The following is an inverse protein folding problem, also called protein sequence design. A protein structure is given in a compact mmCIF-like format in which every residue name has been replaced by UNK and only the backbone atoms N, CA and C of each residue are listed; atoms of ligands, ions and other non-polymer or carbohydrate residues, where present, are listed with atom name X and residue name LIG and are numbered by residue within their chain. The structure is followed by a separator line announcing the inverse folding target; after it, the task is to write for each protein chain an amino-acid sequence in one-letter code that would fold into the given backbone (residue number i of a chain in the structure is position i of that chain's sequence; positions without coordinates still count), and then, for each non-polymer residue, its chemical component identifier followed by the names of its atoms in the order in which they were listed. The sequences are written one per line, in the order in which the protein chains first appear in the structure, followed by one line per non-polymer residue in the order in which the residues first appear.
data_IF_473431165671
#
_entry.id   IF_473431165671
#
_cell.length_a   1.000
_cell.length_b   1.000
_cell.length_c   1.000
_cell.angle_alpha   90.00
_cell.angle_beta   90.00
_cell.angle_gamma   90.00
#
_symmetry.space_group_name_H-M   'P 1'
#
loop_
_entity.id
_entity.type
_entity.pdbx_description
1 polymer ?
#
# COMPACT_ATOMS: atom_id res chain seq x y z
N UNK A 1 -20.68 -1.29 -90.40
CA UNK A 1 -21.63 -0.40 -89.43
C UNK A 1 -21.39 -1.12 -88.38
N UNK A 2 -20.31 -1.28 -87.25
CA UNK A 2 -19.50 -2.11 -86.43
C UNK A 2 -19.81 -1.22 -84.93
N UNK A 3 -19.99 -1.61 -84.39
CA UNK A 3 -20.40 -1.16 -83.04
C UNK A 3 -19.24 -1.33 -82.04
N UNK A 4 -18.32 -0.68 -81.26
CA UNK A 4 -16.97 -0.98 -80.93
C UNK A 4 -17.43 -0.85 -79.31
N UNK A 5 -17.98 -1.66 -78.43
CA UNK A 5 -18.19 -1.56 -76.88
C UNK A 5 -16.80 -1.26 -76.26
N UNK A 6 -16.82 -0.02 -75.73
CA UNK A 6 -15.40 -0.19 -74.53
C UNK A 6 -16.11 0.06 -73.07
N UNK A 7 -15.19 -1.18 -72.96
CA UNK A 7 -15.18 -1.90 -71.27
C UNK A 7 -14.17 -0.52 -70.08
N UNK A 8 -14.75 0.23 -69.30
CA UNK A 8 -14.33 0.73 -68.48
C UNK A 8 -14.09 -0.45 -67.63
N UNK A 9 -12.73 -0.85 -67.30
CA UNK A 9 -12.26 -1.12 -65.76
C UNK A 9 -12.53 -0.56 -64.54
N UNK A 10 -13.69 -0.98 -63.58
CA UNK A 10 -13.95 -0.56 -62.19
C UNK A 10 -12.57 -0.64 -61.50
N UNK A 11 -11.99 0.41 -60.91
CA UNK A 11 -10.68 -0.28 -59.68
C UNK A 11 -11.48 0.27 -58.77
N UNK A 12 -11.54 -0.79 -57.92
CA UNK A 12 -12.05 -0.64 -56.42
C UNK A 12 -11.16 -0.90 -55.94
N UNK A 13 -10.36 0.33 -54.93
CA UNK A 13 -9.15 0.67 -54.40
C UNK A 13 -10.18 -0.59 -52.70
N UNK A 14 -9.27 -1.23 -52.20
CA UNK A 14 -9.39 -1.76 -50.84
C UNK A 14 -9.08 -1.01 -50.04
N UNK A 15 -9.67 -0.24 -49.11
CA UNK A 15 -9.46 0.52 -47.64
C UNK A 15 -8.95 -0.03 -46.85
N UNK A 16 -7.90 -0.58 -46.83
CA UNK A 16 -7.15 -1.39 -45.69
C UNK A 16 -6.82 -0.66 -44.15
N UNK A 17 -8.14 -0.15 -43.47
CA UNK A 17 -8.28 -0.19 -41.80
C UNK A 17 -7.36 -0.72 -41.37
N UNK A 18 -5.69 -0.47 -41.05
CA UNK A 18 -5.31 -0.89 -39.85
C UNK A 18 -5.85 -0.09 -38.41
N UNK A 19 -6.68 -1.21 -37.56
CA UNK A 19 -7.46 -0.38 -36.48
C UNK A 19 -5.80 -0.83 -35.64
N UNK A 20 -5.16 0.90 -35.56
CA UNK A 20 -4.32 0.80 -34.58
C UNK A 20 -4.84 0.49 -33.24
N UNK A 21 -4.68 -0.85 -32.40
CA UNK A 21 -5.15 -1.05 -30.99
C UNK A 21 -4.22 -0.06 -30.66
N UNK A 22 -4.70 0.80 -29.43
CA UNK A 22 -4.37 1.69 -28.42
C UNK A 22 -3.82 0.87 -27.45
N UNK A 23 -2.64 0.38 -27.04
CA UNK A 23 -2.87 -0.08 -25.39
C UNK A 23 -3.33 0.54 -24.66
N UNK A 24 -4.26 -1.15 -24.08
CA UNK A 24 -5.39 -1.36 -22.79
C UNK A 24 -4.26 -0.31 -21.43
N UNK A 25 -4.89 0.94 -21.47
CA UNK A 25 -4.40 1.82 -20.30
C UNK A 25 -4.22 0.70 -18.79
N UNK A 26 -3.49 0.64 -18.34
CA UNK A 26 -2.88 -0.13 -17.51
C UNK A 26 -3.55 0.15 -15.87
N UNK A 27 -4.67 -0.59 -15.17
CA UNK A 27 -5.11 -0.40 -14.40
C UNK A 27 -4.18 -0.44 -13.18
N UNK A 28 -4.35 0.33 -12.29
CA UNK A 28 -3.91 0.72 -11.20
C UNK A 28 -3.78 -0.32 -10.20
N UNK A 29 -2.71 -0.34 -9.29
CA UNK A 29 -3.13 -1.68 -8.41
C UNK A 29 -4.42 -1.38 -7.28
N UNK A 30 -4.52 -0.41 -7.27
CA UNK A 30 -6.32 -0.49 -6.33
C UNK A 30 -7.26 -0.18 -6.91
N UNK A 31 -7.23 -0.71 -8.18
CA UNK A 31 -8.77 -0.94 -9.06
C UNK A 31 -8.34 -2.06 -10.18
N UNK A 32 -7.47 -2.49 -9.90
CA UNK A 32 -7.16 -4.44 -10.75
C UNK A 32 -7.24 -5.11 -9.03
N UNK A 33 -8.12 -6.21 -10.01
CA UNK A 33 -8.53 -7.42 -8.87
C UNK A 33 -7.67 -8.65 -9.05
N UNK A 34 -6.82 -8.29 -9.71
CA UNK A 34 -5.86 -9.34 -10.03
C UNK A 34 -4.44 -8.93 -9.09
N UNK A 35 -4.16 -7.77 -8.57
CA UNK A 35 -3.25 -7.39 -7.39
C UNK A 35 -3.79 -7.04 -6.14
N UNK A 36 -3.79 -8.16 -5.64
CA UNK A 36 -4.07 -8.27 -4.05
C UNK A 36 -2.51 -7.23 -3.21
N UNK A 37 -1.57 -7.51 -3.71
CA UNK A 37 -0.26 -7.81 -3.13
C UNK A 37 0.86 -7.99 -3.99
N UNK A 38 1.91 -6.92 -3.75
CA UNK A 38 3.35 -6.77 -4.49
C UNK A 38 4.38 -6.74 -3.24
N UNK A 39 5.42 -7.76 -3.53
CA UNK A 39 6.43 -7.75 -2.77
C UNK A 39 6.22 -8.09 -1.15
N UNK A 40 4.97 -8.60 -0.71
CA UNK A 40 4.71 -9.06 0.57
C UNK A 40 5.08 -10.54 0.85
N UNK A 41 5.61 -10.90 1.83
CA UNK A 41 5.93 -12.09 2.16
C UNK A 41 4.69 -12.70 2.54
N UNK A 42 4.51 -14.37 1.70
CA UNK A 42 3.42 -15.23 2.37
C UNK A 42 3.05 -15.27 3.79
N UNK A 43 1.73 -14.80 4.19
CA UNK A 43 1.04 -14.70 5.52
C UNK A 43 2.08 -16.47 6.14
N UNK A 44 2.17 -16.57 7.37
CA UNK A 44 2.52 -16.74 8.35
C UNK A 44 2.33 -16.94 9.84
N UNK A 45 2.18 -17.71 10.34
CA UNK A 45 1.43 -17.61 11.76
C UNK A 45 2.17 -16.97 12.68
N UNK A 46 2.12 -15.70 13.80
CA UNK A 46 2.53 -14.71 14.53
C UNK A 46 3.60 -15.32 15.23
N UNK A 47 4.76 -14.83 14.92
CA UNK A 47 5.57 -15.02 15.75
C UNK A 47 6.67 -14.06 16.30
N UNK A 48 6.67 -13.72 17.56
CA UNK A 48 8.19 -12.75 17.90
C UNK A 48 9.08 -13.39 18.60
N UNK A 49 10.69 -13.16 18.38
CA UNK A 49 11.65 -13.82 18.67
C UNK A 49 11.64 -12.73 20.30
N UNK A 50 12.47 -13.75 21.45
CA UNK A 50 12.50 -13.08 22.91
C UNK A 50 14.07 -13.70 23.24
N UNK A 51 14.43 -13.23 23.88
CA UNK A 51 15.84 -13.29 24.60
C UNK A 51 15.83 -14.60 25.24
N UNK A 52 14.84 -14.92 26.05
CA UNK A 52 14.43 -16.35 27.09
C UNK A 52 13.16 -16.27 27.03
N UNK A 53 12.83 -17.58 27.72
CA UNK A 53 11.66 -18.36 28.06
C UNK A 53 10.67 -17.38 28.78
N UNK A 54 11.23 -16.51 29.86
CA UNK A 54 10.48 -15.85 30.84
C UNK A 54 10.12 -14.69 29.99
N UNK A 55 10.62 -14.00 29.45
CA UNK A 55 10.61 -12.90 28.34
C UNK A 55 9.07 -13.05 27.53
N UNK A 56 9.68 -14.23 26.70
CA UNK A 56 8.10 -14.80 26.11
C UNK A 56 6.98 -14.82 26.86
N UNK A 57 6.97 -15.74 27.56
CA UNK A 57 5.56 -15.89 28.50
C UNK A 57 5.51 -14.74 28.77
N UNK A 58 5.86 -13.22 28.96
CA UNK A 58 5.21 -12.43 29.33
C UNK A 58 4.44 -11.54 28.10
N UNK A 59 4.91 -12.01 27.22
CA UNK A 59 4.09 -12.04 26.19
C UNK A 59 3.95 -10.73 25.36
N UNK A 60 4.85 -9.55 25.86
CA UNK A 60 4.79 -8.03 25.64
C UNK A 60 6.21 -8.23 24.34
N UNK A 61 5.45 -8.42 23.60
CA UNK A 61 6.97 -8.00 22.32
C UNK A 61 7.18 -6.66 22.14
N UNK A 62 6.96 -5.72 22.64
CA UNK A 62 7.37 -4.42 22.68
C UNK A 62 8.76 -4.50 23.65
N UNK A 63 8.80 -5.39 24.61
CA UNK A 63 9.91 -5.70 25.52
C UNK A 63 10.89 -6.20 24.88
N UNK A 64 10.32 -7.32 23.55
CA UNK A 64 11.48 -7.55 22.38
C UNK A 64 12.69 -6.96 22.28
N UNK A 65 13.90 -6.80 22.70
CA UNK A 65 15.07 -6.45 21.68
C UNK A 65 15.32 -6.38 20.35
N UNK A 66 14.38 -7.47 19.95
CA UNK A 66 14.54 -7.81 18.32
C UNK A 66 12.91 -7.15 18.31
N UNK A 67 11.82 -6.88 18.59
CA UNK A 67 11.42 -5.37 17.84
C UNK A 67 11.15 -4.14 18.53
N UNK A 68 11.59 -3.16 16.99
CA UNK A 68 11.14 -1.70 17.27
C UNK A 68 9.79 -1.49 16.47
N UNK A 69 9.16 -0.52 17.51
CA UNK A 69 8.00 0.12 17.32
C UNK A 69 8.12 1.16 16.57
N UNK A 70 6.94 1.63 15.69
CA UNK A 70 7.28 2.35 14.58
C UNK A 70 6.14 3.15 14.72
N UNK A 71 5.37 3.04 15.20
CA UNK A 71 4.30 3.79 16.10
C UNK A 71 4.12 4.93 17.08
N UNK A 72 3.67 5.55 16.85
CA UNK A 72 3.76 7.31 17.21
C UNK A 72 3.16 8.23 16.41
N UNK A 73 4.50 9.45 16.07
CA UNK A 73 4.24 10.96 15.51
C UNK A 73 4.56 10.25 14.24
N UNK A 74 3.74 10.62 12.91
CA UNK A 74 4.34 10.68 11.41
C UNK A 74 4.18 12.19 10.76
N UNK A 75 4.89 12.39 9.91
CA UNK A 75 4.42 13.95 8.99
C UNK A 75 3.41 12.79 8.32
N UNK A 76 2.67 13.60 8.00
CA UNK A 76 1.27 13.27 7.39
C UNK A 76 1.19 14.46 6.41
N UNK A 77 0.11 14.38 5.44
CA UNK A 77 -0.65 14.84 4.32
C UNK A 77 -1.24 14.23 3.40
N UNK A 78 -3.10 14.87 3.62
CA UNK A 78 -3.74 14.12 3.12
C UNK A 78 -4.37 15.17 1.76
N UNK A 79 -4.03 14.58 0.62
CA UNK A 79 -4.78 14.39 -0.97
C UNK A 79 -5.73 14.55 -1.03
N UNK A 80 -6.95 15.49 -1.72
CA UNK A 80 -8.21 14.43 -2.00
C UNK A 80 -8.72 14.00 -2.91
N UNK A 81 -7.58 13.73 -4.07
CA UNK A 81 -7.64 12.52 -4.73
C UNK A 81 -6.38 12.23 -5.28
N UNK A 82 -6.35 11.08 -5.97
CA UNK A 82 -4.54 10.46 -6.45
C UNK A 82 -3.47 11.26 -6.99
N UNK A 83 -4.23 12.06 -7.73
CA UNK A 83 -3.67 13.14 -8.82
C UNK A 83 -2.73 14.02 -8.43
N UNK A 84 -3.36 14.35 -7.15
CA UNK A 84 -2.91 15.37 -6.23
C UNK A 84 -1.96 15.24 -5.01
N UNK A 85 -2.23 13.61 -4.89
CA UNK A 85 -0.92 13.21 -3.79
C UNK A 85 0.63 13.64 -4.20
N UNK A 86 1.45 14.29 -3.44
CA UNK A 86 2.93 14.42 -3.77
C UNK A 86 3.19 13.16 -4.68
N UNK A 87 3.99 13.37 -5.50
CA UNK A 87 4.93 12.33 -5.99
C UNK A 87 6.02 11.52 -5.96
N UNK A 88 6.69 12.34 -5.56
CA UNK A 88 8.13 11.99 -5.03
C UNK A 88 8.15 11.91 -3.75
N UNK A 89 7.18 12.05 -2.63
CA UNK A 89 7.45 12.12 -1.29
C UNK A 89 8.38 11.17 0.00
N UNK A 90 8.36 10.01 -0.97
CA UNK A 90 8.93 9.21 -0.60
C UNK A 90 10.33 9.11 -0.72
N UNK A 91 11.12 10.00 -1.42
CA UNK A 91 12.47 10.24 -1.89
C UNK A 91 13.25 11.13 -0.59
N UNK A 92 14.50 9.98 -0.04
CA UNK A 92 15.18 10.94 0.38
C UNK A 92 15.58 12.33 0.53
N UNK A 93 15.35 13.07 1.19
CA UNK A 93 15.33 14.33 1.64
C UNK A 93 13.95 15.21 0.88
N UNK A 94 13.27 14.97 0.64
CA UNK A 94 11.65 15.28 0.95
C UNK A 94 11.25 16.21 1.88
N UNK A 95 10.97 17.46 1.59
CA UNK A 95 11.11 18.25 2.18
C UNK A 95 9.79 18.30 3.33
N UNK A 96 8.81 17.44 4.38
CA UNK A 96 7.78 17.50 4.89
C UNK A 96 7.65 18.94 5.60
N UNK A 97 8.22 20.21 6.22
CA UNK A 97 8.39 20.64 7.25
C UNK A 97 6.83 21.23 7.24
N UNK A 98 6.26 21.61 6.15
CA UNK A 98 4.97 22.12 6.00
C UNK A 98 3.77 20.75 5.93
N UNK A 99 4.13 19.75 6.32
CA UNK A 99 3.20 18.96 6.62
C UNK A 99 2.74 19.03 8.33
N UNK A 100 1.35 18.30 8.21
CA UNK A 100 0.61 18.16 9.42
C UNK A 100 1.70 16.61 10.33
N UNK A 101 0.83 16.41 11.37
CA UNK A 101 1.66 15.34 11.96
C UNK A 101 0.05 14.21 12.74
N UNK A 102 0.40 13.33 12.43
CA UNK A 102 -0.64 12.26 12.75
C UNK A 102 -0.35 11.51 14.26
N UNK A 103 -0.91 10.87 15.05
CA UNK A 103 -0.59 9.18 15.11
C UNK A 103 -0.84 8.23 15.16
N UNK A 104 0.08 7.20 14.82
CA UNK A 104 -0.27 6.47 14.60
C UNK A 104 -0.03 4.88 15.33
N UNK A 105 -0.40 4.16 16.10
CA UNK A 105 -2.17 3.50 15.27
C UNK A 105 -3.33 4.81 15.19
N UNK A 106 -3.56 5.19 14.02
CA UNK A 106 -5.34 5.91 13.94
C UNK A 106 -5.95 5.36 12.90
N UNK A 107 -7.37 5.58 12.81
CA UNK A 107 -7.54 6.29 11.67
C UNK A 107 -7.54 7.94 11.15
N UNK A 108 -7.14 8.16 10.04
CA UNK A 108 -7.45 9.84 10.07
C UNK A 108 -8.68 10.75 10.11
N UNK A 109 -9.35 10.27 10.25
CA UNK A 109 -11.04 10.36 10.33
C UNK A 109 -10.61 10.98 12.04
N UNK A 110 -10.23 10.09 12.70
CA UNK A 110 -10.50 10.12 14.30
C UNK A 110 -9.12 11.39 14.30
N UNK A 111 -8.63 11.83 13.24
CA UNK A 111 -7.31 12.42 13.35
C UNK A 111 -7.85 14.11 13.48
N UNK A 112 -9.04 14.44 12.58
CA UNK A 112 -10.11 15.20 12.10
C UNK A 112 -9.25 15.78 10.71
N UNK A 113 -9.24 14.53 9.69
CA UNK A 113 -8.52 15.00 8.72
C UNK A 113 -9.92 13.74 7.83
N UNK A 114 -10.42 14.36 6.93
CA UNK A 114 -11.57 14.14 6.53
C UNK A 114 -12.78 13.86 6.96
N UNK A 115 -13.59 13.07 6.84
CA UNK A 115 -15.10 12.85 7.42
C UNK A 115 -15.39 11.09 7.45
N UNK A 116 -15.81 10.71 8.74
CA UNK A 116 -15.96 9.36 8.72
C UNK A 116 -17.40 9.38 7.81
N UNK A 117 -17.14 8.17 7.06
CA UNK A 117 -18.58 7.72 6.40
C UNK A 117 -19.08 6.54 6.91
N UNK A 118 -20.24 6.09 7.33
CA UNK A 118 -21.45 5.07 7.71
C UNK A 118 -22.13 4.78 6.55
N UNK A 119 -21.86 2.92 6.22
CA UNK A 119 -23.29 2.56 5.06
C UNK A 119 -23.02 1.07 5.19
N UNK A 120 -24.33 1.11 5.32
CA UNK A 120 -24.57 -0.75 6.02
C UNK A 120 -24.22 -1.60 4.70
N UNK A 121 -25.07 -1.27 3.53
CA UNK A 121 -24.76 -2.32 2.46
C UNK A 121 -23.87 -1.46 1.24
N UNK A 122 -24.19 -0.22 0.95
CA UNK A 122 -23.79 0.33 -0.16
C UNK A 122 -22.75 0.94 0.15
N UNK A 123 -21.97 1.24 -1.02
CA UNK A 123 -20.76 2.04 -1.32
C UNK A 123 -20.99 3.82 -1.02
N UNK A 124 -19.81 4.17 -0.59
CA UNK A 124 -20.08 5.92 -0.56
C UNK A 124 -20.34 6.39 -1.74
N UNK A 125 -19.99 5.73 -2.98
CA UNK A 125 -20.01 6.12 -4.04
C UNK A 125 -20.70 5.22 -4.95
N UNK A 126 -21.07 5.92 -6.76
CA UNK A 126 -22.25 5.01 -7.76
C UNK A 126 -20.92 3.54 -7.63
N UNK A 127 -21.34 2.77 -7.82
CA UNK A 127 -20.83 1.58 -8.34
C UNK A 127 -20.56 0.84 -9.51
N UNK A 128 -19.37 1.14 -9.50
CA UNK A 128 -18.68 0.72 -11.39
C UNK A 128 -17.30 -0.20 -10.63
N UNK A 129 -17.38 -1.46 -10.22
CA UNK A 129 -16.33 -2.32 -9.93
C UNK A 129 -15.80 -2.51 -11.54
N UNK A 130 -14.62 -2.45 -10.88
CA UNK A 130 -13.49 -2.24 -10.02
C UNK A 130 -12.86 -1.09 -9.81
N UNK A 131 -13.47 -0.13 -10.48
CA UNK A 131 -13.44 1.18 -10.43
C UNK A 131 -13.70 2.13 -9.65
N UNK A 132 -12.90 2.72 -8.71
CA UNK A 132 -13.34 4.06 -7.94
C UNK A 132 -13.12 5.48 -7.94
N UNK A 133 -14.04 6.41 -7.48
CA UNK A 133 -13.87 7.76 -8.36
C UNK A 133 -13.13 8.39 -8.18
N UNK A 134 -12.28 8.77 -9.27
CA UNK A 134 -10.90 9.63 -9.63
C UNK A 134 -11.04 10.98 -8.70
N UNK A 135 -12.24 11.61 -8.76
CA UNK A 135 -12.61 12.81 -7.97
C UNK A 135 -13.30 12.71 -6.87
N UNK A 136 -12.88 11.80 -6.06
CA UNK A 136 -12.80 11.14 -4.62
C UNK A 136 -12.21 10.00 -4.15
N UNK A 137 -11.27 10.48 -3.89
CA UNK A 137 -10.47 9.21 -3.36
C UNK A 137 -8.99 9.64 -2.43
N UNK A 138 -9.76 10.22 -1.64
CA UNK A 138 -8.72 10.94 -0.60
C UNK A 138 -7.29 9.44 -0.55
N UNK A 139 -6.24 10.71 -0.79
CA UNK A 139 -4.60 9.48 -0.32
C UNK A 139 -3.94 10.38 0.72
N UNK A 140 -3.99 9.36 1.84
CA UNK A 140 -2.59 9.48 2.73
C UNK A 140 -1.12 9.60 2.52
N UNK A 141 -0.51 10.16 2.75
CA UNK A 141 0.86 10.29 2.59
C UNK A 141 1.65 10.70 3.90
N UNK A 142 2.35 9.48 4.09
CA UNK A 142 2.94 9.15 5.74
C UNK A 142 4.35 9.22 5.66
N UNK A 143 5.38 9.83 6.18
CA UNK A 143 6.11 9.44 6.55
C UNK A 143 7.11 9.69 7.99
N UNK A 144 8.15 8.94 8.35
CA UNK A 144 8.97 8.45 9.34
C UNK A 144 10.49 8.44 8.99
N UNK A 145 11.00 8.77 10.22
CA UNK A 145 12.59 8.51 10.44
C UNK A 145 12.77 8.02 11.72
N UNK A 146 13.71 7.25 11.30
CA UNK A 146 14.18 6.16 12.94
C UNK A 146 15.22 5.96 12.55
N UNK A 147 16.23 6.20 13.45
CA UNK A 147 17.50 5.34 13.75
C UNK A 147 17.17 3.49 13.95
N UNK A 148 18.05 3.12 13.32
CA UNK A 148 18.14 1.02 13.46
C UNK A 148 18.70 0.83 14.85
N UNK A 149 18.13 -0.05 15.09
CA UNK A 149 18.48 -0.82 17.00
C UNK A 149 19.97 -1.25 16.55
N UNK A 150 21.13 -0.71 17.69
CA UNK A 150 22.06 -1.97 17.33
C UNK A 150 21.96 -2.77 17.57
N UNK A 151 23.06 -4.04 17.10
CA UNK A 151 23.19 -5.46 17.23
C UNK A 151 22.29 -6.16 16.47
N UNK A 152 21.46 -5.43 15.21
CA UNK A 152 20.76 -6.15 14.24
C UNK A 152 21.49 -6.40 13.07
N UNK A 153 22.73 -6.30 12.88
CA UNK A 153 23.48 -6.65 12.32
C UNK A 153 23.80 -8.13 11.67
N UNK A 154 23.49 -8.49 10.50
CA UNK A 154 23.44 -10.23 9.47
C UNK A 154 22.22 -10.43 9.90
N UNK A 155 20.77 -9.69 10.61
CA UNK A 155 19.56 -10.18 11.01
C UNK A 155 18.86 -10.03 9.77
N UNK A 156 17.98 -10.73 9.78
CA UNK A 156 16.68 -10.56 8.73
C UNK A 156 15.77 -9.58 8.97
N UNK A 157 15.14 -8.75 8.50
CA UNK A 157 14.53 -7.10 9.20
C UNK A 157 13.14 -7.13 8.34
N UNK A 158 12.46 -7.33 8.95
CA UNK A 158 10.83 -7.59 8.48
C UNK A 158 10.19 -6.12 8.84
N UNK A 159 9.60 -5.58 8.06
CA UNK A 159 8.53 -4.26 8.29
C UNK A 159 7.05 -4.92 8.10
N UNK A 160 6.20 -4.64 9.52
CA UNK A 160 4.98 -4.99 9.86
C UNK A 160 4.35 -4.36 9.87
N UNK A 161 3.22 -4.10 9.44
CA UNK A 161 1.93 -3.64 9.27
C UNK A 161 0.63 -4.20 9.29
N UNK A 162 0.59 -4.09 11.29
CA UNK A 162 -1.01 -4.80 11.45
C UNK A 162 -2.09 -4.70 10.43
N UNK A 163 -2.25 -3.67 10.20
CA UNK A 163 -3.65 -3.11 9.42
C UNK A 163 -3.62 -1.69 8.72
N UNK A 164 -3.64 -1.76 7.69
CA UNK A 164 -3.97 -0.32 7.04
C UNK A 164 -4.89 -0.46 5.75
N UNK A 165 -5.59 0.47 5.85
CA UNK A 165 -7.08 0.23 5.26
C UNK A 165 -7.51 1.79 4.37
N UNK A 166 -7.38 0.94 3.09
CA UNK A 166 -7.79 0.26 2.26
C UNK A 166 -6.67 -0.71 1.77
N UNK A 167 -5.71 0.64 0.93
CA UNK A 167 -4.76 -0.16 0.05
C UNK A 167 -3.75 0.75 0.12
N UNK A 168 -2.42 0.62 0.12
CA UNK A 168 -1.09 1.47 0.81
C UNK A 168 -0.30 0.86 -0.37
N UNK A 169 0.95 1.74 -0.70
CA UNK A 169 2.28 1.40 -0.96
C UNK A 169 3.26 1.73 0.14
N UNK A 170 4.21 1.08 0.24
CA UNK A 170 5.48 0.99 0.73
C UNK A 170 7.02 1.02 0.41
N UNK A 171 6.96 2.11 1.12
CA UNK A 171 8.95 2.40 0.52
C UNK A 171 10.02 2.49 1.81
N UNK A 172 10.55 2.39 1.30
CA UNK A 172 12.00 2.03 2.77
C UNK A 172 12.97 3.08 1.58
N UNK A 173 13.45 4.10 2.40
CA UNK A 173 15.04 4.92 2.12
C UNK A 173 15.04 5.38 0.50
N UNK A 174 13.87 5.56 0.06
CA UNK A 174 13.17 6.07 -1.28
C UNK A 174 12.87 4.98 -2.18
N UNK A 175 13.14 3.63 -1.79
CA UNK A 175 13.10 1.77 -2.50
C UNK A 175 11.42 2.10 -2.46
N UNK A 176 10.96 1.75 -3.21
CA UNK A 176 9.27 0.93 -3.27
C UNK A 176 9.68 -0.51 -2.70
N UNK A 177 9.10 -0.59 -1.63
CA UNK A 177 9.13 -2.23 -0.88
C UNK A 177 7.80 -3.17 -1.16
N UNK A 178 6.91 -2.39 -1.62
CA UNK A 178 5.49 -3.03 -1.97
C UNK A 178 4.51 -2.49 -1.96
N UNK A 179 3.37 -3.18 -2.25
CA UNK A 179 1.47 -2.84 -1.94
C UNK A 179 0.69 -4.10 -1.46
N UNK A 180 0.08 -3.21 -0.70
CA UNK A 180 -1.13 -4.11 -0.24
C UNK A 180 -2.62 -3.86 0.17
N UNK A 181 -3.89 -4.56 -0.05
CA UNK A 181 -4.74 -3.96 0.21
C UNK A 181 -5.78 -5.06 0.71
N UNK A 182 -5.25 -5.93 1.65
CA UNK A 182 -5.88 -6.49 2.68
C UNK A 182 -6.18 -5.86 4.13
N UNK A 183 -7.35 -4.88 4.05
CA UNK A 183 -7.13 -3.78 5.09
C UNK A 183 -7.55 -4.19 6.31
N UNK A 184 -7.75 -5.66 6.93
CA UNK A 184 -7.47 -6.33 8.15
C UNK A 184 -6.74 -6.85 8.44
N UNK A 185 -5.85 -7.55 7.15
CA UNK A 185 -4.96 -8.49 7.33
C UNK A 185 -3.34 -7.93 7.46
N UNK A 186 -2.44 -8.51 8.72
CA UNK A 186 -1.53 -7.63 8.31
C UNK A 186 -0.17 -7.67 7.06
N UNK A 187 0.27 -6.99 6.74
CA UNK A 187 1.24 -6.95 5.89
C UNK A 187 2.79 -6.88 6.32
N UNK A 188 3.54 -8.05 5.60
CA UNK A 188 5.01 -7.89 6.19
C UNK A 188 5.88 -7.98 4.91
N UNK A 189 6.68 -7.27 4.96
CA UNK A 189 8.34 -6.67 4.09
C UNK A 189 9.30 -7.13 4.39
N UNK A 190 10.14 -7.75 4.10
CA UNK A 190 11.69 -8.28 3.65
C UNK A 190 12.62 -6.73 3.47
N UNK A 191 12.83 -6.14 4.72
CA UNK A 191 13.48 -4.51 4.53
C UNK A 191 14.88 -4.99 4.62
N UNK A 192 15.76 -6.19 4.99
CA UNK A 192 16.83 -6.39 4.85
C UNK A 192 17.97 -5.74 4.47
N UNK A 193 18.07 -5.63 3.39
CA UNK A 193 18.53 -4.83 2.27
C UNK A 193 18.67 -3.73 1.91
N UNK A 194 17.25 -3.16 2.57
CA UNK A 194 16.97 -1.98 2.37
C UNK A 194 17.74 -0.87 3.34
N UNK A 195 17.77 -1.63 4.58
CA UNK A 195 17.70 -0.61 5.98
C UNK A 195 19.59 -0.46 6.14
N UNK A 196 20.01 0.66 6.44
CA UNK A 196 21.15 1.35 7.15
C UNK A 196 21.29 1.37 8.03
N UNK A 197 22.67 1.01 9.09
CA UNK A 197 23.02 1.75 10.18
C UNK A 197 23.01 3.19 10.49
N UNK A 198 22.29 3.57 12.09
CA UNK A 198 21.45 4.99 12.04
C UNK A 198 20.19 5.04 11.41
N UNK A 199 20.07 6.71 10.65
CA UNK A 199 19.09 6.92 10.12
C UNK A 199 18.12 6.06 8.72
N UNK A 200 16.75 6.10 9.06
CA UNK A 200 15.86 5.19 7.97
C UNK A 200 15.14 6.07 8.07
N UNK A 201 14.54 5.56 6.43
CA UNK A 201 13.17 6.58 6.32
C UNK A 201 12.10 5.82 6.06
N UNK A 202 10.86 5.36 6.36
CA UNK A 202 9.77 5.00 5.81
C UNK A 202 8.80 5.91 5.19
N UNK A 203 8.55 5.71 4.04
CA UNK A 203 7.24 6.55 3.54
C UNK A 203 6.15 5.49 3.26
N UNK A 204 4.59 5.67 3.53
CA UNK A 204 3.61 5.06 3.12
C UNK A 204 2.30 6.02 2.13
N UNK A 205 1.70 5.38 1.03
CA UNK A 205 0.85 6.03 0.74
C UNK A 205 -0.26 4.95 1.25
N UNK A 206 -1.31 5.61 1.18
CA UNK A 206 -2.89 5.08 1.32
C UNK A 206 -4.06 5.69 0.81
N UNK A 207 -3.98 4.96 0.16
CA UNK A 207 -5.33 5.01 -0.32
C UNK A 207 -7.02 4.98 0.33
N UNK A 208 -8.37 5.94 0.21
CA UNK A 208 -9.41 5.55 1.09
C UNK A 208 -9.92 4.27 0.40
N UNK A 209 -10.29 4.16 -1.02
CA UNK A 209 -10.90 3.82 -1.58
C UNK A 209 -10.10 2.33 -2.99
N UNK A 210 -10.30 2.01 -2.85
CA UNK A 210 -9.61 0.58 -3.95
C UNK A 210 -10.67 -0.82 -3.92
N UNK A 211 -10.55 -0.98 -5.11
CA UNK A 211 -11.60 -2.12 -5.65
C UNK A 211 -11.82 -3.31 -4.05
N UNK A 212 -11.10 -3.51 -3.54
CA UNK A 212 -11.65 -4.29 -2.50
C UNK A 212 -12.45 -3.62 -1.33
N UNK A 213 -12.64 -2.05 -1.79
CA UNK A 213 -14.00 -1.39 -0.94
C UNK A 213 -15.22 -2.04 -1.54
N UNK A 214 -15.38 -2.47 -2.82
CA UNK A 214 -16.64 -3.19 -2.77
C UNK A 214 -17.02 -4.53 -2.04
N UNK A 215 -16.23 -5.08 -1.45
CA UNK A 215 -16.22 -6.05 -0.32
C UNK A 215 -15.87 -6.27 0.84
N UNK A 216 -15.27 -5.03 1.38
CA UNK A 216 -15.09 -4.58 2.74
C UNK A 216 -15.50 -3.64 3.24
N UNK A 217 -15.73 -3.41 4.53
CA UNK A 217 -16.70 -2.32 5.28
C UNK A 217 -18.58 -2.78 5.22
N UNK A 218 -18.82 -3.60 5.08
CA UNK A 218 -20.44 -4.16 5.35
C UNK A 218 -20.87 -3.59 6.75
N UNK A 219 -21.65 -2.69 6.85
CA UNK A 219 -22.30 -2.71 8.01
C UNK A 219 -21.56 -2.02 8.67
N UNK A 220 -20.10 -1.44 8.52
CA UNK A 220 -19.42 -0.79 9.29
C UNK A 220 -19.05 0.90 8.86
N UNK A 221 -17.91 1.63 9.37
CA UNK A 221 -17.64 2.86 9.27
C UNK A 221 -16.19 2.38 8.39
N UNK A 222 -16.48 3.55 7.17
CA UNK A 222 -15.24 3.41 6.42
C UNK A 222 -14.62 4.57 6.85
N UNK A 223 -13.43 4.00 7.44
CA UNK A 223 -12.24 4.87 8.19
C UNK A 223 -11.03 4.34 7.36
N UNK A 224 -10.26 5.27 7.17
CA UNK A 224 -8.81 5.02 6.65
C UNK A 224 -7.38 5.81 7.46
N UNK A 225 -6.35 5.11 7.23
CA UNK A 225 -5.00 4.81 7.92
C UNK A 225 -4.15 4.04 8.20
N UNK A 226 -3.03 4.11 9.08
CA UNK A 226 -2.49 2.67 9.57
C UNK A 226 -3.31 2.99 10.92
N UNK A 227 -4.20 2.19 11.08
CA UNK A 227 -4.95 2.00 12.07
C UNK A 227 -5.07 1.02 13.32
N UNK A 228 -3.68 0.31 12.70
CA UNK A 228 -2.89 -0.65 13.76
C UNK A 228 -1.39 -0.55 14.15
N UNK A 229 -0.96 -1.36 14.58
CA UNK A 229 0.77 -1.17 15.01
C UNK A 229 1.62 -1.13 13.87
N UNK A 230 2.56 -0.69 13.76
CA UNK A 230 3.81 -0.54 13.05
C UNK A 230 4.93 -0.89 13.32
N UNK A 231 5.94 -1.82 13.05
CA UNK A 231 7.30 -2.28 13.53
C UNK A 231 8.15 -3.01 12.88
N UNK A 232 9.19 -3.23 13.13
CA UNK A 232 10.08 -3.78 12.63
C UNK A 232 10.56 -5.05 13.42
N UNK A 233 10.60 -6.43 12.70
CA UNK A 233 11.17 -7.48 13.59
C UNK A 233 12.55 -7.93 12.95
N UNK A 234 13.53 -8.21 13.89
CA UNK A 234 14.40 -8.91 13.66
C UNK A 234 14.12 -10.50 13.98
N UNK A 235 15.16 -11.12 13.16
CA UNK A 235 15.31 -12.92 12.89
C UNK A 235 16.74 -13.14 12.93
N UNK A 236 17.07 -14.34 13.22
CA UNK A 236 18.27 -14.92 12.91
C UNK A 236 18.52 -15.12 11.09
N UNK A 237 18.69 -15.42 10.37
CA UNK A 237 19.10 -15.68 9.59
C UNK A 237 18.48 -17.22 8.83
N UNK A 238 18.60 -18.11 10.28
CA UNK A 238 18.11 -19.09 10.16
C UNK A 238 16.86 -19.46 11.10
N UNK A 239 15.57 -19.64 11.08
CA UNK A 239 14.58 -19.42 12.17
C UNK A 239 13.33 -20.00 11.61
N UNK A 240 12.68 -20.37 13.00
CA UNK A 240 11.25 -20.72 12.52
C UNK A 240 10.26 -19.57 11.99
N UNK A 241 9.68 -19.58 10.70
CA UNK A 241 9.35 -19.12 9.83
C UNK A 241 7.73 -19.26 10.13
N UNK A 242 7.25 -20.70 10.31
CA UNK A 242 5.37 -20.74 10.46
C UNK A 242 5.65 -22.32 10.80
N UNK A 243 4.43 -22.05 12.28
CA UNK A 243 4.09 -23.40 12.98
C UNK A 243 2.33 -23.88 12.16
N UNK A 244 2.37 -25.04 12.92
CA UNK A 244 0.97 -25.49 12.44
C UNK A 244 0.74 -26.41 13.85
N UNK A 245 -0.74 -25.87 14.64
CA UNK A 245 -0.81 -26.88 15.42
C UNK A 245 -1.92 -27.55 15.12
#
# INVERSE_FOLDING_TARGET
MTLTRLTTPCLQALLCLTAVALPAQELPDWENPAVFARGQVAPHATLMPFESVEAALEGDRKASPWCHLLSGTWRFHLAPVPGEAPATFFEPGFDTAGWDEIQVPSSWQMQGFGHPVFRNVNQPFPSTPPRVPASYNPVGSYVRSFDLREGWEGRQVFLHFEGVKSASYVWVNGKKVGYNQGGMEPAEYDVTDLLRPGANTIAVQVYRFSDGTYLEDQDMWRLSGIYRDVYLMATPPVHVRDFFV
#
